data_IF_127233213318
#
_entry.id   IF_127233213318
#
_cell.length_a   1.000
_cell.length_b   1.000
_cell.length_c   1.000
_cell.angle_alpha   90.00
_cell.angle_beta   90.00
_cell.angle_gamma   90.00
#
_symmetry.space_group_name_H-M   'P 1'
#
loop_
_entity.id
_entity.type
_entity.pdbx_description
1 polymer ?
#
# COMPACT_ATOMS: atom_id res chain seq x y z
N UNK A 1 -14.12 -19.21 33.22
CA UNK A 1 -12.87 -18.70 32.64
C UNK A 1 -12.98 -17.17 32.21
N UNK A 2 -12.22 -16.81 32.81
CA UNK A 2 -11.96 -15.21 32.41
C UNK A 2 -10.62 -15.18 31.36
N UNK A 3 -11.74 -15.21 30.37
CA UNK A 3 -11.03 -14.85 28.96
C UNK A 3 -10.95 -13.41 28.67
N UNK A 4 -9.91 -12.81 29.63
CA UNK A 4 -9.23 -11.73 29.73
C UNK A 4 -8.01 -11.22 28.69
N UNK A 5 -7.95 -11.78 27.73
CA UNK A 5 -7.08 -11.57 26.55
C UNK A 5 -7.77 -11.76 25.12
N UNK A 6 -8.90 -11.19 24.40
CA UNK A 6 -9.02 -11.75 23.17
C UNK A 6 -8.14 -10.67 21.90
N UNK A 7 -8.03 -11.41 20.95
CA UNK A 7 -7.92 -10.66 20.01
C UNK A 7 -9.08 -10.12 19.22
N UNK A 8 -9.28 -8.96 18.56
CA UNK A 8 -10.69 -8.52 17.94
C UNK A 8 -10.26 -7.59 16.75
N UNK A 9 -10.62 -7.94 15.40
CA UNK A 9 -10.25 -7.62 14.41
C UNK A 9 -11.70 -6.74 13.65
N UNK A 10 -11.53 -5.06 13.41
CA UNK A 10 -12.43 -4.38 12.86
C UNK A 10 -12.02 -4.22 11.92
N UNK A 11 -13.24 -3.90 10.94
CA UNK A 11 -13.19 -3.24 9.77
C UNK A 11 -13.70 -2.16 9.65
N UNK A 12 -13.24 -0.73 9.05
CA UNK A 12 -13.84 -0.16 8.50
C UNK A 12 -14.27 -0.11 6.66
N UNK A 13 -15.08 0.86 6.56
CA UNK A 13 -15.82 0.76 5.10
C UNK A 13 -14.95 0.77 3.94
N UNK A 14 -13.57 0.85 4.13
CA UNK A 14 -12.83 1.53 2.89
C UNK A 14 -12.45 -0.11 2.12
N UNK A 15 -11.72 -0.94 2.39
CA UNK A 15 -11.72 -2.65 2.59
C UNK A 15 -12.22 -3.59 3.10
N UNK A 16 -13.45 -3.78 3.52
CA UNK A 16 -13.78 -5.12 4.00
C UNK A 16 -13.41 -6.71 3.77
N UNK A 17 -13.16 -6.59 2.28
CA UNK A 17 -12.83 -8.12 1.75
C UNK A 17 -11.39 -8.35 2.24
N UNK A 18 -10.51 -7.46 2.64
CA UNK A 18 -8.99 -7.52 3.41
C UNK A 18 -9.22 -7.76 4.36
N UNK A 19 -10.46 -7.29 5.32
CA UNK A 19 -10.40 -7.89 7.01
C UNK A 19 -10.81 -9.20 6.96
N UNK A 20 -11.50 -10.03 6.17
CA UNK A 20 -12.31 -10.79 5.72
C UNK A 20 -11.32 -12.29 5.62
N UNK A 21 -10.10 -11.63 4.59
CA UNK A 21 -8.72 -12.59 4.37
C UNK A 21 -8.45 -12.65 5.67
N UNK A 22 -7.51 -11.33 5.95
CA UNK A 22 -6.95 -11.45 7.05
C UNK A 22 -7.73 -12.34 8.29
N UNK A 23 -8.74 -12.16 8.77
CA UNK A 23 -9.58 -12.87 10.06
C UNK A 23 -9.77 -14.31 9.55
N UNK A 24 -10.25 -14.67 8.10
CA UNK A 24 -10.09 -16.24 7.85
C UNK A 24 -8.82 -16.66 8.20
N UNK A 25 -7.56 -15.91 7.80
CA UNK A 25 -6.46 -16.89 7.81
C UNK A 25 -6.13 -17.05 9.34
N UNK A 26 -6.40 -15.83 10.59
CA UNK A 26 -6.49 -16.06 11.81
C UNK A 26 -7.15 -17.17 12.52
N UNK A 27 -8.63 -17.32 11.76
CA UNK A 27 -9.06 -18.28 11.97
C UNK A 27 -10.21 -17.56 13.15
N UNK A 28 -10.83 -16.77 13.30
CA UNK A 28 -10.99 -15.84 13.88
C UNK A 28 -12.24 -14.89 13.23
N UNK A 29 -13.73 -15.37 13.67
CA UNK A 29 -14.71 -14.21 12.98
C UNK A 29 -14.29 -12.86 13.00
N UNK A 30 -14.54 -12.17 12.22
CA UNK A 30 -14.46 -10.39 12.13
C UNK A 30 -15.83 -10.04 13.53
N UNK A 31 -15.20 -8.67 14.04
CA UNK A 31 -15.48 -8.30 15.01
C UNK A 31 -16.83 -7.27 14.57
N UNK A 32 -18.08 -7.27 15.77
CA UNK A 32 -19.32 -6.34 14.75
C UNK A 32 -19.07 -5.46 15.20
N UNK A 33 -18.34 -3.97 14.33
CA UNK A 33 -18.94 -2.61 14.17
C UNK A 33 -20.47 -2.42 13.46
N UNK A 34 -20.94 -1.59 13.68
CA UNK A 34 -21.81 -0.70 12.19
C UNK A 34 -21.13 0.98 12.69
N UNK A 35 -20.91 0.86 10.87
CA UNK A 35 -20.72 2.40 10.28
C UNK A 35 -21.85 2.93 9.68
N UNK A 36 -22.59 4.39 9.66
CA UNK A 36 -23.20 4.49 8.85
C UNK A 36 -22.66 5.94 8.81
N UNK A 37 -22.93 6.49 7.68
CA UNK A 37 -23.10 7.99 6.96
C UNK A 37 -24.15 8.87 7.48
N UNK A 38 -24.52 9.55 7.92
CA UNK A 38 -25.67 10.64 8.02
C UNK A 38 -25.93 11.23 6.76
N UNK A 39 -26.96 12.04 6.54
CA UNK A 39 -27.73 12.78 5.83
C UNK A 39 -26.35 13.96 5.16
N UNK A 40 -26.26 14.49 5.97
CA UNK A 40 -24.93 15.67 5.85
C UNK A 40 -23.25 15.40 5.73
N UNK A 41 -23.36 14.16 5.62
CA UNK A 41 -21.88 12.96 5.60
C UNK A 41 -21.41 13.37 6.86
N UNK A 42 -21.81 13.02 7.80
CA UNK A 42 -21.19 12.90 9.14
C UNK A 42 -20.72 11.38 9.35
N UNK A 43 -19.82 10.39 9.62
CA UNK A 43 -19.30 9.22 9.85
C UNK A 43 -20.05 9.10 11.56
N UNK A 44 -21.03 8.00 11.57
CA UNK A 44 -21.07 7.80 12.62
C UNK A 44 -21.02 6.13 13.36
N UNK A 45 -20.15 5.66 14.30
CA UNK A 45 -19.78 4.23 14.46
C UNK A 45 -20.34 3.70 15.54
N UNK A 46 -20.51 2.56 15.96
CA UNK A 46 -20.72 1.61 17.09
C UNK A 46 -20.40 0.83 17.20
N UNK A 47 -19.46 0.64 18.11
CA UNK A 47 -18.70 -1.30 18.46
C UNK A 47 -20.04 -2.02 19.10
N UNK A 48 -20.00 -2.79 18.40
CA UNK A 48 -21.43 -3.89 18.58
C UNK A 48 -20.99 -4.78 19.66
N UNK A 49 -19.42 -4.90 20.32
CA UNK A 49 -19.21 -5.83 21.39
C UNK A 49 -18.29 -5.21 22.14
N UNK A 50 -18.11 -6.02 23.28
CA UNK A 50 -17.14 -5.84 24.21
C UNK A 50 -15.74 -5.58 23.87
N UNK A 51 -15.27 -4.53 23.66
CA UNK A 51 -13.49 -4.61 23.71
C UNK A 51 -12.52 -4.53 24.94
N UNK A 52 -13.35 -4.50 26.46
CA UNK A 52 -12.39 -3.98 27.37
C UNK A 52 -11.19 -5.34 27.54
N UNK A 53 -10.35 -4.26 27.73
CA UNK A 53 -9.14 -5.67 28.21
C UNK A 53 -8.92 -6.46 26.93
N UNK A 54 -9.61 -6.15 25.58
CA UNK A 54 -8.88 -6.57 24.46
C UNK A 54 -7.85 -6.01 23.63
N UNK A 55 -7.20 -6.79 22.88
CA UNK A 55 -6.26 -6.39 21.75
C UNK A 55 -6.60 -6.06 20.43
N UNK A 56 -6.59 -5.30 19.99
CA UNK A 56 -7.80 -4.33 18.92
C UNK A 56 -6.94 -4.12 17.42
N UNK A 57 -7.58 -4.33 16.45
CA UNK A 57 -6.43 -4.17 15.44
C UNK A 57 -7.73 -3.76 14.77
N UNK A 58 -7.69 -2.41 13.91
CA UNK A 58 -8.61 -2.22 13.12
C UNK A 58 -8.14 -1.86 11.80
N UNK A 59 -8.49 -2.13 10.61
CA UNK A 59 -8.15 -2.34 9.00
C UNK A 59 -9.03 -1.54 8.46
N UNK A 60 -8.08 -0.22 7.77
CA UNK A 60 -8.82 0.23 6.96
C UNK A 60 -7.84 1.51 6.19
N UNK A 61 -7.63 1.40 5.14
CA UNK A 61 -6.79 1.91 3.82
C UNK A 61 -7.41 2.95 3.62
N UNK A 62 -6.21 4.33 2.89
CA UNK A 62 -6.50 5.31 2.56
C UNK A 62 -7.13 5.54 0.99
N UNK A 63 -8.17 4.53 0.75
CA UNK A 63 -8.58 4.57 -0.38
C UNK A 63 -9.96 5.20 -0.55
N UNK A 64 -10.74 5.74 -1.62
CA UNK A 64 -12.13 6.43 -2.06
C UNK A 64 -12.24 7.47 -1.48
N UNK A 65 -13.13 7.91 -0.47
CA UNK A 65 -13.35 9.10 0.28
C UNK A 65 -12.55 9.29 1.19
N UNK A 66 -10.67 9.17 0.82
CA UNK A 66 -9.94 9.58 1.74
C UNK A 66 -10.01 10.00 3.52
N UNK A 67 -10.61 11.19 2.82
CA UNK A 67 -10.89 12.59 4.13
C UNK A 67 -12.12 11.35 5.44
N UNK A 68 -13.20 10.72 4.50
CA UNK A 68 -14.25 10.09 5.13
C UNK A 68 -13.35 8.96 5.97
N UNK A 69 -12.65 8.10 5.20
CA UNK A 69 -11.73 6.93 5.44
C UNK A 69 -10.55 7.74 6.35
N UNK A 70 -10.24 8.72 6.79
CA UNK A 70 -9.39 9.03 8.00
C UNK A 70 -10.66 9.04 8.90
N UNK A 71 -11.39 9.93 9.05
CA UNK A 71 -12.54 10.41 9.83
C UNK A 71 -13.21 8.83 10.37
N UNK A 72 -13.21 8.00 9.63
CA UNK A 72 -13.79 6.91 10.07
C UNK A 72 -12.46 5.88 10.98
N UNK A 73 -11.44 6.01 10.47
CA UNK A 73 -10.55 5.42 11.39
C UNK A 73 -10.52 5.90 12.78
N UNK A 74 -10.19 7.20 12.61
CA UNK A 74 -9.97 7.73 14.24
C UNK A 74 -11.09 7.97 14.97
N UNK A 75 -12.41 8.13 14.47
CA UNK A 75 -13.66 7.88 15.63
C UNK A 75 -13.52 6.31 15.83
N UNK A 76 -13.23 4.90 15.19
CA UNK A 76 -13.18 3.51 15.59
C UNK A 76 -12.49 3.79 16.54
N UNK A 77 -11.22 3.86 16.34
CA UNK A 77 -9.89 3.84 16.97
C UNK A 77 -10.55 4.10 18.54
N UNK A 78 -11.10 6.09 18.61
CA UNK A 78 -11.30 6.78 19.57
C UNK A 78 -12.25 5.76 20.53
N UNK A 79 -13.88 5.42 20.03
CA UNK A 79 -14.51 4.52 19.97
C UNK A 79 -13.90 3.35 20.88
N UNK A 80 -12.78 2.51 20.52
CA UNK A 80 -12.65 1.88 21.21
C UNK A 80 -11.51 1.83 22.48
N UNK A 81 -10.85 3.04 22.18
CA UNK A 81 -10.34 3.47 23.68
C UNK A 81 -10.99 3.97 24.81
N UNK A 82 -11.96 4.66 24.34
CA UNK A 82 -13.04 5.30 25.43
C UNK A 82 -13.83 3.71 26.44
N UNK A 83 -14.04 2.94 25.55
CA UNK A 83 -14.57 1.55 25.40
C UNK A 83 -13.74 0.43 26.43
N UNK A 84 -12.36 1.00 26.69
CA UNK A 84 -11.52 0.52 27.49
C UNK A 84 -10.39 -0.57 26.70
N UNK A 85 -10.43 -0.51 25.27
CA UNK A 85 -9.27 -1.87 24.68
C UNK A 85 -7.95 -1.63 25.70
N UNK A 86 -7.39 -3.04 25.53
CA UNK A 86 -5.73 -3.06 26.17
C UNK A 86 -4.97 -2.21 25.37
N UNK A 87 -5.10 -2.49 24.30
CA UNK A 87 -4.72 -1.58 22.90
C UNK A 87 -5.28 -1.63 21.45
N UNK A 88 -4.31 -0.67 21.11
CA UNK A 88 -5.55 -0.43 19.72
C UNK A 88 -4.33 -0.62 18.66
N UNK A 89 -3.93 -1.28 17.85
CA UNK A 89 -3.50 -1.25 16.35
C UNK A 89 -4.05 -0.78 15.17
N UNK A 90 -3.55 0.46 14.58
CA UNK A 90 -4.38 0.64 13.27
C UNK A 90 -3.72 -0.27 12.44
N UNK A 91 -4.45 -1.16 11.19
CA UNK A 91 -3.85 -1.68 9.88
C UNK A 91 -4.39 -0.61 9.15
N UNK A 92 -3.35 0.23 8.16
CA UNK A 92 -3.38 1.24 7.13
C UNK A 92 -2.51 0.75 6.17
N UNK A 93 -2.94 -0.31 4.98
CA UNK A 93 -2.09 -0.56 3.80
C UNK A 93 -1.86 0.40 3.22
N UNK A 94 -2.68 1.44 2.31
CA UNK A 94 -2.58 2.09 2.19
C UNK A 94 -1.93 3.59 3.10
N UNK A 95 -1.39 4.81 3.26
CA UNK A 95 -1.17 5.43 4.24
C UNK A 95 -1.75 6.40 3.21
N UNK A 96 -3.05 7.19 4.24
CA UNK A 96 -3.71 8.57 2.99
C UNK A 96 -2.25 9.87 3.65
N UNK A 97 -2.48 10.46 2.50
CA UNK A 97 -1.34 11.80 2.75
C UNK A 97 0.09 11.38 2.36
N UNK A 98 0.17 10.33 2.13
CA UNK A 98 1.73 9.90 1.93
C UNK A 98 2.59 10.74 1.44
N UNK A 99 2.07 11.33 0.10
CA UNK A 99 2.78 12.17 -0.90
C UNK A 99 3.06 13.31 0.02
N UNK A 100 2.67 13.79 0.89
CA UNK A 100 2.69 15.02 1.49
C UNK A 100 3.78 15.30 2.92
N UNK A 101 4.81 14.44 2.71
CA UNK A 101 5.68 14.24 3.44
C UNK A 101 6.51 15.22 4.36
N UNK A 102 6.78 16.60 3.12
CA UNK A 102 7.39 17.34 3.50
C UNK A 102 6.92 18.56 2.60
N UNK A 103 8.00 19.83 3.09
CA UNK A 103 7.57 21.27 2.18
C UNK A 103 7.83 21.23 1.12
N UNK A 104 7.39 20.76 0.37
CA UNK A 104 8.18 20.74 -1.27
C UNK A 104 7.98 22.81 -1.83
N UNK A 105 7.39 23.70 -1.21
CA UNK A 105 6.96 24.63 -1.41
C UNK A 105 6.69 25.56 -0.23
N UNK A 106 7.09 26.92 -0.12
CA UNK A 106 7.01 28.12 0.99
C UNK A 106 5.62 27.59 1.47
N UNK A 107 5.10 27.68 2.42
CA UNK A 107 3.52 27.61 3.33
C UNK A 107 2.60 26.77 2.93
N UNK A 108 3.58 25.27 2.55
CA UNK A 108 3.03 23.91 1.83
C UNK A 108 2.95 23.27 3.68
N UNK A 109 1.77 22.82 3.66
CA UNK A 109 1.66 22.01 5.14
C UNK A 109 2.69 20.43 4.65
N UNK A 110 2.68 20.21 6.13
CA UNK A 110 3.23 18.33 6.44
C UNK A 110 1.91 17.46 6.55
N UNK A 111 0.88 17.18 5.53
CA UNK A 111 -0.09 16.69 5.76
C UNK A 111 0.05 15.18 6.25
N UNK A 112 1.20 14.70 5.86
CA UNK A 112 1.34 13.33 6.31
C UNK A 112 1.55 13.26 8.03
N UNK A 113 2.47 14.20 8.23
CA UNK A 113 2.51 14.47 9.99
C UNK A 113 1.34 14.92 10.93
N UNK A 114 0.16 15.67 10.24
CA UNK A 114 -1.02 16.04 10.64
C UNK A 114 -1.99 14.49 10.87
N UNK A 115 -1.91 13.81 9.27
CA UNK A 115 -2.86 12.96 9.70
C UNK A 115 -1.77 11.83 10.64
N UNK A 116 -0.30 11.75 10.75
CA UNK A 116 -0.15 10.93 12.07
C UNK A 116 -0.22 11.45 13.19
N UNK A 117 -0.70 12.63 13.47
CA UNK A 117 -0.76 13.15 14.68
C UNK A 117 -2.33 12.92 14.94
N UNK A 118 -3.55 12.77 14.29
CA UNK A 118 -4.64 12.66 14.36
C UNK A 118 -5.08 11.16 14.59
N UNK A 119 -4.01 10.23 13.80
CA UNK A 119 -4.51 8.78 14.17
C UNK A 119 -3.68 8.39 15.90
N UNK A 120 -2.43 8.96 15.85
CA UNK A 120 -2.02 8.33 17.28
C UNK A 120 -2.91 9.48 18.40
N UNK A 121 -3.54 10.98 18.34
CA UNK A 121 -4.26 11.66 19.22
C UNK A 121 -5.73 10.78 19.54
N UNK A 122 -6.05 10.31 18.40
CA UNK A 122 -7.63 9.78 18.83
C UNK A 122 -7.59 8.25 19.65
N UNK A 123 -6.31 7.75 20.09
CA UNK A 123 -5.80 6.93 20.90
C UNK A 123 -5.25 5.73 20.43
N UNK A 124 -5.13 5.83 19.49
CA UNK A 124 -3.90 4.71 18.81
C UNK A 124 -2.83 4.24 19.49
N UNK A 125 -2.55 2.63 19.72
CA UNK A 125 -1.11 2.35 20.50
C UNK A 125 0.07 2.07 19.57
N UNK A 126 -0.25 1.39 18.60
CA UNK A 126 0.99 0.74 17.75
C UNK A 126 0.06 1.29 15.69
N UNK A 127 1.03 1.56 14.91
CA UNK A 127 0.28 1.52 13.37
C UNK A 127 0.69 0.26 13.00
N UNK A 128 0.76 -0.14 12.13
CA UNK A 128 0.53 -1.45 10.71
C UNK A 128 0.52 -0.43 9.51
N UNK A 129 1.34 -0.76 8.78
CA UNK A 129 0.97 0.02 7.00
C UNK A 129 2.23 -0.42 6.31
N UNK A 130 1.99 -0.69 4.89
CA UNK A 130 2.26 -1.37 3.88
C UNK A 130 3.14 0.05 2.84
N UNK A 131 4.47 -0.25 2.43
CA UNK A 131 4.78 0.51 1.44
C UNK A 131 5.22 1.82 1.51
N UNK A 132 5.12 2.80 2.69
CA UNK A 132 5.18 4.32 2.85
C UNK A 132 5.89 4.89 2.23
N UNK A 133 5.20 5.75 1.07
CA UNK A 133 5.72 6.46 0.02
C UNK A 133 7.33 6.84 0.37
N UNK A 134 7.66 7.66 1.67
CA UNK A 134 8.25 8.05 2.61
C UNK A 134 8.90 7.35 3.70
N UNK A 135 10.16 6.73 3.76
CA UNK A 135 10.58 5.75 5.31
C UNK A 135 10.40 6.67 6.36
N UNK A 136 10.69 7.93 6.22
CA UNK A 136 10.49 9.14 7.33
C UNK A 136 9.47 9.02 7.64
N UNK A 137 7.95 8.90 6.88
CA UNK A 137 6.94 8.95 7.93
C UNK A 137 6.55 8.20 9.05
N UNK A 138 7.41 6.80 9.38
CA UNK A 138 7.37 6.33 10.38
C UNK A 138 8.12 7.50 11.71
N UNK A 139 8.99 8.02 11.67
CA UNK A 139 9.51 9.32 12.59
C UNK A 139 8.21 10.21 12.84
N UNK A 140 7.44 10.17 12.14
CA UNK A 140 5.73 11.13 12.16
C UNK A 140 5.22 10.61 13.80
N UNK A 141 5.10 9.62 13.91
CA UNK A 141 4.30 8.92 15.01
C UNK A 141 5.47 8.80 16.20
N UNK A 142 4.66 8.96 17.58
CA UNK A 142 5.27 8.49 18.85
C UNK A 142 5.32 7.21 19.31
N UNK A 143 4.01 6.61 18.59
CA UNK A 143 3.88 5.53 18.85
C UNK A 143 4.49 4.31 18.02
N UNK A 144 5.07 2.77 18.19
CA UNK A 144 5.72 2.36 17.32
C UNK A 144 5.02 2.09 16.12
N UNK A 145 5.64 1.76 14.98
CA UNK A 145 5.01 1.74 13.39
C UNK A 145 5.63 0.51 12.67
N UNK A 146 4.77 -0.52 12.71
CA UNK A 146 5.27 -1.56 11.64
C UNK A 146 4.81 -1.42 10.37
N UNK A 147 6.13 -0.67 9.29
CA UNK A 147 6.14 -0.69 7.71
C UNK A 147 6.76 -1.98 7.48
N UNK A 148 5.77 -2.79 6.66
CA UNK A 148 5.74 -3.83 6.41
C UNK A 148 5.97 -3.47 4.72
N UNK A 149 6.84 -4.87 4.09
CA UNK A 149 7.14 -4.27 2.21
C UNK A 149 6.28 -5.61 1.93
N UNK A 150 5.57 -4.99 0.61
CA UNK A 150 5.00 -5.79 -0.96
C UNK A 150 6.24 -6.56 -1.39
N UNK A 151 7.34 -6.07 -1.09
CA UNK A 151 8.76 -6.48 -1.57
C UNK A 151 8.80 -8.28 -1.55
N UNK A 152 8.40 -8.76 -0.38
CA UNK A 152 8.86 -10.33 -0.50
C UNK A 152 7.73 -11.03 -1.30
N UNK A 153 6.59 -10.44 -1.65
CA UNK A 153 5.21 -11.16 -2.36
C UNK A 153 5.56 -10.78 -3.82
N UNK A 154 6.04 -9.60 -4.20
CA UNK A 154 6.37 -9.16 -5.51
C UNK A 154 7.85 -9.87 -6.10
N UNK A 155 8.84 -10.31 -5.16
CA UNK A 155 10.07 -11.10 -5.87
C UNK A 155 9.44 -12.81 -5.94
N UNK A 156 8.67 -13.33 -5.10
CA UNK A 156 7.69 -14.61 -4.85
C UNK A 156 7.21 -14.47 -6.52
N UNK A 157 6.44 -13.72 -6.68
CA UNK A 157 5.60 -13.52 -7.87
C UNK A 157 5.94 -13.32 -9.35
N UNK A 158 7.29 -12.45 -8.97
CA UNK A 158 8.19 -12.70 -10.06
C UNK A 158 9.09 -13.91 -10.75
N UNK A 159 9.41 -14.30 -9.91
CA UNK A 159 9.71 -15.94 -9.41
C UNK A 159 9.32 -16.86 -9.97
N UNK A 160 7.60 -17.04 -10.19
CA UNK A 160 6.97 -18.07 -9.89
C UNK A 160 6.18 -17.39 -11.76
N UNK A 161 6.43 -16.20 -12.34
CA UNK A 161 5.64 -16.22 -13.76
C UNK A 161 7.00 -15.46 -14.78
N UNK A 162 7.81 -15.33 -14.34
CA UNK A 162 8.99 -14.76 -15.10
C UNK A 162 10.24 -15.64 -15.37
N UNK A 163 10.66 -16.08 -16.34
CA UNK A 163 12.35 -16.80 -16.46
C UNK A 163 13.34 -15.33 -16.36
N UNK A 164 14.03 -15.55 -15.53
CA UNK A 164 15.06 -14.48 -14.44
C UNK A 164 16.13 -14.41 -15.40
N UNK A 165 16.58 -14.94 -16.64
CA UNK A 165 17.62 -14.56 -17.05
C UNK A 165 17.25 -13.44 -18.01
N UNK A 166 15.82 -13.04 -18.49
CA UNK A 166 15.06 -12.50 -19.38
C UNK A 166 15.01 -11.16 -19.54
N UNK A 167 14.63 -11.05 -17.79
CA UNK A 167 14.07 -9.66 -17.25
C UNK A 167 14.80 -8.78 -16.78
N UNK A 168 14.44 -7.15 -16.82
CA UNK A 168 15.61 -6.26 -15.86
C UNK A 168 14.52 -5.39 -15.67
N UNK A 169 14.48 -5.21 -13.93
CA UNK A 169 13.95 -3.75 -13.07
C UNK A 169 14.09 -3.34 -13.59
N UNK A 170 13.42 -1.85 -13.75
CA UNK A 170 13.16 -0.49 -14.29
C UNK A 170 12.51 0.31 -13.04
N UNK A 171 13.07 1.24 -12.98
CA UNK A 171 12.61 2.01 -11.79
C UNK A 171 11.65 2.94 -13.11
N UNK A 172 10.71 3.78 -12.79
CA UNK A 172 10.09 5.14 -13.18
C UNK A 172 10.74 6.17 -13.11
N UNK A 173 11.30 6.83 -12.07
CA UNK A 173 12.15 7.97 -11.86
C UNK A 173 13.32 7.50 -10.89
N UNK A 174 14.03 8.72 -10.88
CA UNK A 174 15.45 8.99 -9.49
C UNK A 174 14.60 8.47 -8.35
N UNK A 175 13.55 8.60 -8.19
CA UNK A 175 13.24 8.00 -6.31
C UNK A 175 12.81 7.21 -6.14
N UNK A 176 12.29 6.36 -7.08
CA UNK A 176 12.37 5.16 -7.12
C UNK A 176 13.12 3.63 -7.11
N UNK A 177 14.63 4.67 -7.36
CA UNK A 177 15.35 3.97 -7.30
C UNK A 177 16.39 2.72 -6.68
N UNK A 178 16.58 3.25 -5.15
CA UNK A 178 16.64 2.33 -4.28
C UNK A 178 15.66 1.02 -4.05
N UNK A 179 14.51 1.18 -4.54
CA UNK A 179 12.96 0.48 -4.29
C UNK A 179 13.67 -1.16 -5.58
N UNK A 180 13.31 -0.20 -6.70
CA UNK A 180 13.92 -1.10 -7.71
C UNK A 180 15.33 -1.71 -7.85
N UNK A 181 16.32 -1.22 -7.44
CA UNK A 181 17.77 -2.03 -7.33
C UNK A 181 17.82 -3.15 -6.33
N UNK A 182 17.05 -2.93 -4.89
CA UNK A 182 16.74 -3.78 -3.97
C UNK A 182 16.09 -5.46 -4.62
N UNK A 183 14.92 -5.30 -5.32
CA UNK A 183 14.31 -6.02 -6.23
C UNK A 183 15.67 -6.83 -6.97
N UNK A 184 15.90 -6.41 -7.81
CA UNK A 184 16.89 -6.55 -8.61
C UNK A 184 18.22 -7.40 -8.15
N UNK A 185 18.59 -7.02 -7.31
CA UNK A 185 19.79 -7.76 -6.37
C UNK A 185 19.15 -9.04 -6.04
N UNK A 186 17.86 -9.20 -5.51
CA UNK A 186 17.71 -9.65 -4.53
C UNK A 186 17.29 -11.05 -5.67
N UNK A 187 16.99 -10.95 -6.73
CA UNK A 187 16.79 -11.70 -7.87
C UNK A 187 17.55 -12.19 -9.00
N UNK A 188 19.08 -11.28 -8.46
CA UNK A 188 20.01 -11.77 -9.43
C UNK A 188 19.84 -11.00 -10.90
N UNK A 189 19.23 -9.94 -10.95
CA UNK A 189 18.96 -9.29 -12.63
C UNK A 189 18.96 -7.95 -13.02
N UNK A 190 19.25 -7.70 -13.87
CA UNK A 190 19.64 -6.32 -13.86
C UNK A 190 18.99 -5.34 -13.91
N UNK A 191 19.91 -4.19 -13.44
CA UNK A 191 18.39 -2.96 -13.30
C UNK A 191 18.70 -1.81 -14.56
N UNK A 192 17.77 -0.84 -14.89
CA UNK A 192 17.51 0.26 -15.48
C UNK A 192 17.14 1.41 -14.56
N UNK A 193 16.67 2.27 -15.36
CA UNK A 193 16.45 3.36 -14.98
C UNK A 193 15.87 5.23 -15.70
N UNK A 194 14.76 5.18 -15.28
CA UNK A 194 14.28 6.64 -16.22
C UNK A 194 14.62 7.73 -15.65
N UNK A 195 15.80 8.44 -15.73
CA UNK A 195 15.95 10.02 -15.75
C UNK A 195 15.61 11.24 -16.21
N UNK A 196 14.35 12.02 -15.80
CA UNK A 196 13.54 12.77 -16.32
C UNK A 196 14.28 14.10 -16.11
N UNK A 197 14.73 14.91 -17.49
CA UNK A 197 15.95 15.49 -17.74
C UNK A 197 14.67 17.27 -17.39
N UNK A 198 15.08 17.76 -16.20
CA UNK A 198 13.70 19.04 -16.51
C UNK A 198 14.59 20.25 -17.14
N UNK A 199 14.39 20.49 -18.59
CA UNK A 199 14.69 21.24 -19.41
C UNK A 199 13.23 23.13 -18.73
N UNK A 200 14.36 24.28 -19.40
CA UNK A 200 13.40 25.43 -18.18
C UNK A 200 11.78 25.14 -18.40
N UNK A 201 11.36 26.15 -17.50
CA UNK A 201 9.60 26.26 -16.92
C UNK A 201 8.25 26.25 -18.08
N UNK A 202 8.88 25.61 -19.60
CA UNK A 202 7.96 25.36 -20.37
C UNK A 202 8.77 24.71 -21.70
N UNK A 203 9.17 24.01 -21.20
CA UNK A 203 9.71 22.74 -22.48
C UNK A 203 9.04 21.54 -21.44
N UNK A 204 8.76 20.54 -22.51
CA UNK A 204 8.13 19.28 -22.36
C UNK A 204 9.59 18.31 -21.88
N UNK A 205 9.54 18.18 -20.51
CA UNK A 205 10.78 17.22 -19.61
C UNK A 205 11.21 15.52 -20.80
N UNK A 206 12.10 15.34 -21.06
CA UNK A 206 12.57 14.30 -21.57
C UNK A 206 13.03 13.19 -20.58
N UNK A 207 12.63 12.31 -20.83
CA UNK A 207 12.98 10.86 -20.12
C UNK A 207 14.29 10.53 -21.13
N UNK A 208 15.28 10.42 -20.01
CA UNK A 208 16.17 9.49 -20.57
C UNK A 208 16.54 8.16 -20.27
N UNK A 209 16.68 7.13 -20.42
CA UNK A 209 15.97 5.44 -19.96
C UNK A 209 17.75 5.19 -19.79
N UNK A 210 18.48 4.98 -18.66
CA UNK A 210 19.82 4.48 -18.50
C UNK A 210 19.72 3.11 -17.76
N UNK A 211 20.74 2.12 -18.47
CA UNK A 211 20.46 0.55 -18.51
C UNK A 211 20.03 0.10 -19.65
N UNK A 212 20.23 -1.47 -19.51
CA UNK A 212 20.11 -2.21 -21.06
C UNK A 212 18.90 -2.88 -21.16
N UNK A 213 17.77 -2.48 -21.83
CA UNK A 213 16.53 -2.95 -21.58
C UNK A 213 16.09 -3.93 -23.21
N UNK A 214 17.25 -3.77 -24.20
CA UNK A 214 16.32 -4.04 -25.65
C UNK A 214 16.61 -5.97 -25.21
N UNK A 215 15.75 -6.61 -26.31
CA UNK A 215 15.70 -7.44 -25.78
C UNK A 215 15.31 -8.74 -24.82
N UNK A 216 14.86 -7.81 -23.80
CA UNK A 216 14.22 -8.59 -22.51
C UNK A 216 13.17 -7.63 -22.16
N UNK A 217 12.40 -8.62 -21.06
CA UNK A 217 11.17 -8.00 -20.36
C UNK A 217 11.48 -7.17 -19.70
N UNK A 218 10.85 -5.99 -19.76
CA UNK A 218 11.28 -5.01 -18.85
C UNK A 218 9.68 -4.99 -17.73
N UNK A 219 10.39 -5.04 -16.60
CA UNK A 219 9.46 -4.83 -14.85
C UNK A 219 9.40 -3.17 -14.54
N UNK A 220 8.72 -2.86 -14.80
CA UNK A 220 8.76 -1.54 -14.01
C UNK A 220 8.22 -1.30 -12.74
N UNK A 221 8.98 -0.89 -11.45
CA UNK A 221 8.88 -0.83 -10.55
C UNK A 221 8.62 0.53 -9.81
N UNK A 222 6.93 0.74 -9.20
CA UNK A 222 6.74 2.01 -8.08
C UNK A 222 6.07 1.52 -7.10
N UNK A 223 5.88 2.58 -5.51
CA UNK A 223 5.41 2.45 -4.89
C UNK A 223 3.17 2.26 -4.84
N UNK A 224 3.46 2.92 -5.88
CA UNK A 224 1.92 3.50 -6.10
C UNK A 224 1.74 4.07 -7.48
N UNK A 225 0.64 3.43 -8.13
CA UNK A 225 -0.27 4.45 -9.40
C UNK A 225 -1.61 5.20 -9.33
N UNK A 226 -1.42 6.12 -9.85
CA UNK A 226 -2.13 7.23 -9.31
C UNK A 226 -3.30 7.18 -11.11
N UNK A 227 -2.62 8.40 -11.43
CA UNK A 227 -3.44 8.49 -12.97
C UNK A 227 -2.71 7.87 -13.92
N UNK A 228 -1.68 7.23 -13.55
CA UNK A 228 -0.63 5.99 -14.47
C UNK A 228 -0.20 6.58 -15.81
N UNK A 229 -0.01 8.04 -16.22
CA UNK A 229 0.74 8.77 -17.18
C UNK A 229 1.77 8.58 -17.26
N UNK A 230 2.48 8.80 -16.17
CA UNK A 230 4.35 8.20 -15.83
C UNK A 230 4.16 6.98 -16.08
N UNK A 231 3.73 6.48 -15.36
CA UNK A 231 4.35 4.65 -15.75
C UNK A 231 3.74 4.03 -17.17
N UNK A 232 2.49 4.70 -18.26
CA UNK A 232 2.81 4.07 -19.25
C UNK A 232 3.57 5.10 -20.39
N UNK A 233 3.72 6.32 -20.40
CA UNK A 233 4.98 7.08 -20.74
C UNK A 233 6.02 6.35 -20.78
N UNK A 234 6.61 6.00 -19.35
CA UNK A 234 8.03 4.79 -19.79
C UNK A 234 8.00 3.40 -19.97
N UNK A 235 6.91 2.91 -20.14
CA UNK A 235 6.32 1.64 -21.14
C UNK A 235 6.24 1.64 -22.38
N UNK A 236 6.23 2.78 -22.82
CA UNK A 236 5.63 3.57 -24.16
C UNK A 236 7.76 3.44 -24.63
N UNK A 237 8.19 4.31 -24.14
CA UNK A 237 9.37 4.49 -24.07
C UNK A 237 10.81 3.06 -23.75
N UNK A 238 10.20 2.04 -23.34
CA UNK A 238 10.56 0.95 -23.04
C UNK A 238 10.68 0.04 -24.28
N UNK A 239 9.08 0.00 -24.38
CA UNK A 239 9.04 -0.42 -25.83
C UNK A 239 9.55 -0.01 -27.13
N UNK A 240 9.70 1.11 -27.33
CA UNK A 240 10.50 2.09 -28.06
C UNK A 240 12.31 1.46 -28.26
N UNK A 241 12.57 1.36 -26.92
CA UNK A 241 13.85 1.03 -26.47
C UNK A 241 14.39 -0.38 -26.97
N UNK A 242 13.29 -1.19 -27.45
CA UNK A 242 13.33 -2.73 -27.60
C UNK A 242 13.12 -4.06 -26.77
N UNK A 243 12.32 -3.30 -25.37
CA UNK A 243 12.09 -4.39 -24.50
C UNK A 243 10.80 -5.09 -25.49
N UNK A 244 11.09 -6.62 -24.78
CA UNK A 244 10.23 -7.47 -25.78
C UNK A 244 8.62 -7.50 -25.07
N UNK A 245 8.43 -7.69 -23.75
CA UNK A 245 7.35 -6.89 -22.98
C UNK A 245 7.88 -5.82 -22.09
N UNK A 246 6.51 -5.20 -21.72
CA UNK A 246 6.59 -4.71 -20.44
C UNK A 246 5.62 -4.54 -19.30
N UNK A 247 5.98 -5.15 -18.20
CA UNK A 247 5.33 -5.02 -17.32
C UNK A 247 5.45 -3.82 -16.04
N UNK A 248 4.15 -3.57 -15.81
CA UNK A 248 4.12 -2.65 -14.38
C UNK A 248 3.88 -3.20 -13.26
N UNK A 249 4.55 -2.93 -12.24
CA UNK A 249 4.23 -3.92 -10.91
C UNK A 249 3.97 -2.37 -9.72
N UNK A 250 3.09 -2.45 -9.23
CA UNK A 250 3.05 -1.26 -7.57
C UNK A 250 2.09 -1.37 -6.65
N UNK A 251 3.22 -1.36 -5.68
CA UNK A 251 2.15 -1.93 -4.33
C UNK A 251 0.70 -1.30 -4.24
N UNK A 252 0.84 0.14 -4.12
CA UNK A 252 -0.81 0.60 -4.59
C UNK A 252 -1.20 1.12 -5.51
N UNK A 253 -2.33 0.24 -6.25
CA UNK A 253 -2.92 0.60 -7.05
C UNK A 253 -4.02 1.48 -6.75
N UNK A 254 -3.88 3.20 -6.65
CA UNK A 254 -4.82 3.91 -7.03
C UNK A 254 -5.60 4.13 -7.65
N UNK A 255 -5.34 4.32 -8.89
CA UNK A 255 -5.64 3.72 -10.34
C UNK A 255 -7.27 4.87 -10.82
N UNK A 256 -6.82 6.28 -10.39
CA UNK A 256 -7.83 7.47 -10.46
C UNK A 256 -7.85 8.17 -11.51
N UNK A 257 -9.44 8.41 -11.98
CA UNK A 257 -9.59 9.21 -13.44
C UNK A 257 -9.39 8.06 -14.11
N UNK A 258 -8.64 9.15 -15.73
CA UNK A 258 -8.24 8.22 -16.57
C UNK A 258 -7.25 7.27 -17.02
N UNK A 259 -6.88 6.44 -15.71
CA UNK A 259 -6.06 5.45 -14.90
C UNK A 259 -5.85 4.08 -16.24
N UNK A 260 -7.00 3.66 -15.75
CA UNK A 260 -7.27 2.49 -16.62
C UNK A 260 -7.61 2.73 -18.01
N UNK A 261 -8.11 3.79 -18.41
CA UNK A 261 -8.26 3.66 -19.85
C UNK A 261 -6.83 3.59 -20.51
N UNK A 262 -5.81 4.85 -19.77
CA UNK A 262 -4.51 4.66 -20.34
C UNK A 262 -3.72 3.39 -19.89
N UNK A 263 -4.08 2.79 -19.03
CA UNK A 263 -3.25 1.61 -19.10
C UNK A 263 -3.72 0.25 -20.10
N UNK A 264 -4.75 0.31 -20.23
CA UNK A 264 -5.64 -0.08 -21.93
C UNK A 264 -5.17 -0.24 -22.93
N UNK A 265 -4.85 1.26 -23.15
CA UNK A 265 -4.14 1.88 -24.70
C UNK A 265 -2.90 1.72 -24.30
N UNK A 266 -2.12 1.94 -23.48
CA UNK A 266 -0.41 1.71 -23.34
C UNK A 266 -0.10 0.70 -23.77
N UNK A 267 1.93 0.42 -23.76
CA UNK A 267 2.69 -0.69 -23.94
C UNK A 267 2.51 -1.77 -22.87
N UNK A 268 1.60 -1.23 -21.48
CA UNK A 268 1.82 -2.08 -20.41
C UNK A 268 1.15 -3.09 -21.19
N UNK A 269 1.74 -4.92 -20.58
CA UNK A 269 0.82 -6.04 -20.74
C UNK A 269 -0.03 -6.27 -20.26
N UNK A 270 0.40 -6.19 -19.06
CA UNK A 270 -0.19 -6.40 -17.22
C UNK A 270 0.08 -5.23 -16.83
N UNK A 271 -0.66 -4.54 -15.66
CA UNK A 271 -0.70 -3.91 -14.45
C UNK A 271 -0.22 -4.75 -13.06
N UNK A 272 0.31 -5.19 -12.62
CA UNK A 272 0.53 -6.18 -11.13
C UNK A 272 0.51 -5.24 -10.06
N UNK A 273 -0.79 -5.54 -9.19
CA UNK A 273 -0.79 -4.26 -8.41
C UNK A 273 -1.26 -5.62 -6.97
N UNK A 274 -1.25 -4.52 -5.73
CA UNK A 274 -1.58 -5.94 -4.82
C UNK A 274 -2.92 -5.86 -4.48
N UNK A 275 -3.56 -6.00 -3.33
CA UNK A 275 -4.83 -5.90 -2.45
C UNK A 275 -4.69 -4.65 -1.52
N UNK A 276 -3.85 -4.01 -1.30
CA UNK A 276 -3.70 -3.00 -0.20
C UNK A 276 -4.61 -1.79 -0.02
N UNK A 277 -5.27 -2.08 -1.53
CA UNK A 277 -6.95 -1.08 -2.18
C UNK A 277 -7.51 -2.52 -2.67
N UNK A 278 -8.83 -1.84 -2.17
CA UNK A 278 -9.75 -3.06 -3.43
C UNK A 278 -9.55 -2.79 -4.64
N UNK A 279 -9.50 -3.62 -5.54
CA UNK A 279 -9.17 -3.97 -7.09
C UNK A 279 -10.50 -4.54 -7.90
N UNK A 280 -11.26 -4.74 -7.17
CA UNK A 280 -12.27 -5.74 -7.96
C UNK A 280 -12.91 -5.46 -9.43
N UNK A 281 -13.26 -4.12 -8.58
CA UNK A 281 -14.30 -2.91 -9.83
C UNK A 281 -12.83 -2.60 -11.27
N UNK A 282 -11.32 -2.55 -10.62
CA UNK A 282 -11.07 -2.43 -11.41
C UNK A 282 -10.59 -3.30 -12.09
N UNK A 283 -10.26 -4.76 -11.96
CA UNK A 283 -10.22 -5.87 -12.75
C UNK A 283 -10.98 -6.50 -13.72
N UNK A 284 -12.55 -6.11 -13.07
CA UNK A 284 -13.53 -6.34 -13.77
C UNK A 284 -13.78 -4.89 -15.40
N UNK A 285 -13.23 -3.70 -15.00
CA UNK A 285 -13.21 -2.51 -15.95
C UNK A 285 -11.66 -2.86 -17.09
N UNK A 286 -10.61 -3.31 -15.92
CA UNK A 286 -9.37 -3.30 -17.23
C UNK A 286 -8.76 -4.43 -17.25
N UNK A 287 -8.51 -5.77 -18.12
CA UNK A 287 -8.21 -7.02 -18.37
C UNK A 287 -6.83 -6.77 -18.07
N UNK A 288 -5.96 -6.01 -18.37
CA UNK A 288 -4.42 -5.79 -18.06
C UNK A 288 -4.47 -6.28 -16.61
N UNK A 289 -5.13 -5.67 -15.58
CA UNK A 289 -5.10 -5.61 -14.10
C UNK A 289 -4.86 -7.00 -13.43
N UNK A 290 -3.88 -6.78 -12.44
CA UNK A 290 -3.36 -8.75 -11.70
C UNK A 290 -3.31 -8.34 -10.63
N UNK A 291 -4.08 -9.16 -9.56
CA UNK A 291 -3.68 -8.68 -7.78
C UNK A 291 -2.97 -9.40 -7.25
N UNK A 292 -2.19 -9.21 -6.59
CA UNK A 292 -1.15 -9.64 -5.07
C UNK A 292 -1.96 -9.83 -3.91
N UNK A 293 -2.78 -10.88 -3.31
CA UNK A 293 -3.14 -11.13 -2.56
C UNK A 293 -1.91 -10.59 -1.17
N UNK A 294 -1.91 -9.70 -0.21
CA UNK A 294 -1.24 -9.22 0.79
C UNK A 294 -1.58 -9.71 2.37
N UNK A 295 -2.89 -10.44 2.26
CA UNK A 295 -3.76 -10.65 3.10
C UNK A 295 -2.94 -12.16 4.22
N UNK A 296 -1.95 -12.47 3.77
CA UNK A 296 -1.27 -13.52 3.93
C UNK A 296 -0.28 -12.53 5.25
N UNK A 297 0.26 -11.36 4.73
CA UNK A 297 1.74 -11.04 5.51
C UNK A 297 0.66 -10.08 6.76
N UNK A 298 -0.07 -9.36 6.10
CA UNK A 298 -0.72 -8.80 7.33
C UNK A 298 -1.81 -9.64 8.44
N UNK A 299 -2.02 -10.86 8.23
CA UNK A 299 -2.59 -11.81 9.08
C UNK A 299 -1.41 -12.04 9.94
N UNK A 300 -0.45 -12.29 9.46
CA UNK A 300 0.83 -13.00 9.94
C UNK A 300 1.79 -11.97 10.97
N UNK A 301 1.51 -10.19 10.01
CA UNK A 301 1.71 -9.42 11.40
C UNK A 301 0.84 -9.76 12.36
N UNK A 302 -0.67 -9.37 12.37
CA UNK A 302 -1.51 -9.48 13.40
C UNK A 302 -0.90 -10.60 14.43
N UNK A 303 -0.91 -12.18 13.75
CA UNK A 303 -0.30 -12.84 14.71
C UNK A 303 0.76 -12.77 15.67
N UNK A 304 1.91 -11.71 15.15
CA UNK A 304 3.23 -11.36 15.78
C UNK A 304 3.28 -10.51 16.45
N UNK A 305 2.67 -9.89 16.18
CA UNK A 305 1.93 -8.46 16.84
C UNK A 305 1.54 -8.89 18.40
N UNK A 306 0.38 -9.57 18.20
CA UNK A 306 -0.40 -9.91 19.21
C UNK A 306 0.86 -10.77 20.18
N UNK A 307 1.01 -11.68 19.96
CA UNK A 307 2.00 -12.48 20.58
C UNK A 307 3.57 -12.08 21.16
N UNK A 308 3.52 -11.23 21.10
CA UNK A 308 4.82 -10.87 20.84
C UNK A 308 6.44 -11.17 19.96
N UNK A 309 6.06 -11.62 18.82
CA UNK A 309 6.92 -12.13 17.80
C UNK A 309 7.45 -11.61 17.43
N UNK A 310 8.87 -11.66 16.45
CA UNK A 310 9.36 -10.31 15.61
C UNK A 310 8.67 -10.42 14.21
N UNK A 311 8.37 -9.40 13.55
CA UNK A 311 7.27 -8.79 12.75
C UNK A 311 8.72 -8.79 11.89
N UNK A 312 9.56 -8.31 12.14
CA UNK A 312 10.85 -8.42 10.94
C UNK A 312 11.62 -9.43 10.03
N UNK A 313 10.93 -10.48 10.60
CA UNK A 313 11.10 -11.73 9.87
C UNK A 313 10.49 -11.47 8.73
N UNK A 314 9.37 -11.27 8.28
CA UNK A 314 7.89 -10.80 7.26
C UNK A 314 9.13 -9.48 6.44
N UNK A 315 9.90 -8.97 6.44
CA UNK A 315 10.59 -8.22 5.21
C UNK A 315 11.32 -8.45 4.51
N UNK A 316 11.38 -9.96 4.81
CA UNK A 316 12.62 -10.91 3.70
C UNK A 316 11.68 -11.75 3.21
N UNK A 317 10.98 -12.75 3.73
CA UNK A 317 10.51 -13.62 3.52
C UNK A 317 9.02 -13.48 3.56
N UNK A 318 8.17 -14.10 2.42
CA UNK A 318 6.70 -14.40 2.65
C UNK A 318 5.79 -15.41 3.16
N UNK A 319 5.15 -15.75 4.71
CA UNK A 319 4.55 -16.25 5.36
C UNK A 319 3.63 -17.10 4.16
N UNK A 320 3.78 -18.52 4.50
CA UNK A 320 2.93 -19.40 4.33
C UNK A 320 1.62 -19.30 4.22
#
# INVERSE_FOLDING_TARGET
MFTGNGIKIFSGTSHPELAEIITRRLGIPLSKAEVMKSGIGETSVRIAESVREDDVYIINTGCNQVNTALMELCIMVHACKIASAKRITAIIPLFPYARQDKKDKSRAPITAKLVANMIQKSGCDHVVTMDLHASQIQGFFDVPVDKCYAEPSVIQYIRTNFALSDIVIVSPDAGGAKRATSIADRLGVDFALFHKERKKANEVSRMVLVGRVKGKTAILVDDMADTCGTLCLAAQHLSEAGATRVFGLVTHGILSGNALKAIEESALEKLIVTNTLPQQENQEKCSKIEVIDIGNVLAEVVRRSHYGESVSKLFDEVPY
#
